data_IF_993559210081
#
_entry.id   IF_993559210081
#
_cell.length_a   1.000
_cell.length_b   1.000
_cell.length_c   1.000
_cell.angle_alpha   90.00
_cell.angle_beta   90.00
_cell.angle_gamma   90.00
#
_symmetry.space_group_name_H-M   'P 1'
#
loop_
_entity.id
_entity.type
_entity.pdbx_description
1 polymer ?
#
# COMPACT_ATOMS: atom_id res chain seq x y z
N UNK A 1 29.06 16.58 -2.10
CA UNK A 1 27.54 16.45 -2.16
C UNK A 1 26.78 16.35 -3.11
N UNK A 2 26.99 16.56 -4.43
CA UNK A 2 25.97 16.28 -5.19
C UNK A 2 25.56 14.84 -6.05
N UNK A 3 27.46 13.77 -6.09
CA UNK A 3 27.02 12.79 -6.07
C UNK A 3 26.26 11.82 -5.24
N UNK A 4 26.22 12.17 -3.79
CA UNK A 4 25.24 11.36 -3.08
C UNK A 4 23.87 11.63 -3.58
N UNK A 5 23.39 12.86 -3.09
CA UNK A 5 21.85 13.62 -3.88
C UNK A 5 21.74 13.07 -5.49
N UNK A 6 22.45 13.33 -6.29
CA UNK A 6 22.01 12.45 -7.66
C UNK A 6 21.86 10.87 -7.74
N UNK A 7 22.80 9.85 -6.99
CA UNK A 7 22.29 8.40 -6.44
C UNK A 7 20.73 8.50 -5.06
N UNK A 8 21.06 9.54 -4.72
CA UNK A 8 19.55 9.33 -3.83
C UNK A 8 18.72 9.60 -4.82
N UNK A 9 18.37 10.60 -6.04
CA UNK A 9 17.19 10.81 -6.82
C UNK A 9 17.08 9.89 -7.80
N UNK A 10 17.98 8.88 -8.30
CA UNK A 10 18.35 8.08 -8.94
C UNK A 10 17.59 6.92 -8.46
N UNK A 11 17.57 6.68 -7.18
CA UNK A 11 17.06 5.56 -6.62
C UNK A 11 15.55 5.44 -6.55
N UNK A 12 15.02 6.57 -5.73
CA UNK A 12 14.19 7.36 -5.53
C UNK A 12 13.29 6.71 -7.10
N UNK A 13 13.29 7.38 -8.22
CA UNK A 13 13.26 7.63 -9.35
C UNK A 13 12.89 5.68 -9.84
N UNK A 14 14.40 5.14 -9.73
CA UNK A 14 14.08 3.84 -10.08
C UNK A 14 12.79 2.89 -8.82
N UNK A 15 12.43 3.29 -7.64
CA UNK A 15 11.45 3.04 -7.02
C UNK A 15 10.35 3.52 -7.28
N UNK A 16 10.11 4.66 -7.55
CA UNK A 16 8.64 5.30 -8.18
C UNK A 16 8.67 4.47 -9.58
N UNK A 17 8.92 4.18 -10.83
CA UNK A 17 9.14 3.20 -11.90
C UNK A 17 8.95 2.30 -11.65
N UNK A 18 9.75 0.99 -10.73
CA UNK A 18 9.59 -0.55 -10.41
C UNK A 18 8.15 -0.66 -10.11
N UNK A 19 7.64 0.71 -9.12
CA UNK A 19 6.13 0.72 -8.00
C UNK A 19 5.19 0.85 -9.17
N UNK A 20 5.42 1.67 -9.82
CA UNK A 20 4.05 1.78 -10.90
C UNK A 20 4.14 0.67 -11.78
N UNK A 21 5.01 -0.05 -12.31
CA UNK A 21 4.47 -1.08 -12.77
C UNK A 21 4.38 -2.55 -12.34
N UNK A 22 4.50 -2.54 -10.61
CA UNK A 22 4.07 -3.87 -10.07
C UNK A 22 2.81 -3.85 -9.82
N UNK A 23 2.64 -2.51 -10.13
CA UNK A 23 0.97 -1.69 -9.01
C UNK A 23 -0.01 -1.82 -10.44
N UNK A 24 0.44 -2.09 -12.26
CA UNK A 24 -0.16 -2.23 -13.38
C UNK A 24 -0.22 -3.60 -13.55
N UNK A 25 0.75 -4.15 -13.06
CA UNK A 25 1.10 -5.88 -13.10
C UNK A 25 0.27 -6.88 -12.57
N UNK A 26 0.27 -6.72 -11.45
CA UNK A 26 0.38 -7.33 -9.93
C UNK A 26 -1.12 -7.41 -10.49
N UNK A 27 -2.11 -8.66 -10.44
CA UNK A 27 -3.67 -8.99 -10.40
C UNK A 27 -3.54 -9.20 -8.67
N UNK A 28 -4.26 -8.83 -8.05
CA UNK A 28 -4.47 -8.31 -6.59
C UNK A 28 -6.00 -9.01 -6.07
N UNK A 29 -5.93 -10.03 -5.67
CA UNK A 29 -7.36 -10.81 -5.21
C UNK A 29 -8.26 -9.90 -4.29
N UNK A 30 -9.41 -9.76 -5.12
CA UNK A 30 -10.11 -9.17 -4.64
C UNK A 30 -10.54 -9.56 -2.84
N UNK A 31 -10.78 -8.92 -1.66
CA UNK A 31 -10.68 -9.49 -0.14
C UNK A 31 -11.98 -10.60 -0.15
N UNK A 32 -11.72 -11.74 -0.14
CA UNK A 32 -12.52 -13.00 -0.24
C UNK A 32 -13.20 -13.25 1.15
N UNK A 33 -12.59 -12.37 2.17
CA UNK A 33 -13.22 -12.46 3.52
C UNK A 33 -14.54 -10.57 3.42
N UNK A 34 -15.86 -11.77 4.06
CA UNK A 34 -16.79 -10.95 3.98
C UNK A 34 -15.97 -10.42 6.03
N UNK A 35 -15.99 -8.82 5.76
CA UNK A 35 -16.43 -8.35 7.15
C UNK A 35 -17.18 -8.05 7.66
N UNK A 36 -17.95 -9.19 8.42
CA UNK A 36 -19.58 -8.88 9.21
C UNK A 36 -19.21 -8.03 10.14
N UNK A 37 -19.76 -6.79 9.87
CA UNK A 37 -20.19 -5.59 10.60
C UNK A 37 -20.85 -5.75 11.88
N UNK A 38 -19.84 -6.72 13.04
CA UNK A 38 -20.67 -6.60 14.46
C UNK A 38 -20.55 -5.24 15.16
N UNK A 39 -21.89 -4.95 15.40
CA UNK A 39 -22.30 -4.38 16.33
C UNK A 39 -21.94 -4.47 18.12
N UNK A 40 -20.40 -4.57 18.01
CA UNK A 40 -20.19 -5.04 20.04
C UNK A 40 -21.47 -4.33 20.91
N UNK A 41 -22.34 -5.65 21.11
CA UNK A 41 -23.63 -5.01 22.26
C UNK A 41 -23.09 -4.38 23.48
N UNK A 42 -21.73 -5.00 23.95
CA UNK A 42 -21.49 -4.20 25.28
C UNK A 42 -21.30 -2.80 25.12
N UNK A 43 -21.36 -2.12 24.27
CA UNK A 43 -21.33 -0.35 24.24
C UNK A 43 -22.85 -0.03 24.46
N UNK A 44 -24.07 -0.93 24.34
CA UNK A 44 -25.51 -0.31 24.49
C UNK A 44 -25.82 -0.90 25.96
N UNK A 45 -25.78 0.08 27.07
CA UNK A 45 -26.34 -0.24 28.30
C UNK A 45 -27.92 0.03 28.25
N UNK A 46 -28.52 -1.45 28.26
CA UNK A 46 -29.93 -1.33 28.63
C UNK A 46 -31.10 -0.35 29.67
#
# INVERSE_FOLDING_TARGET
MGKLWLTIIMLILLAIGAGAIYLMTVDMDPPSTQVEKTLPDDRFPQ
#
